data_IF_572098209262
#
_entry.id   IF_572098209262
#
_cell.length_a   1.000
_cell.length_b   1.000
_cell.length_c   1.000
_cell.angle_alpha   90.00
_cell.angle_beta   90.00
_cell.angle_gamma   90.00
#
_symmetry.space_group_name_H-M   'P 1'
#
loop_
_entity.id
_entity.type
_entity.pdbx_description
1 polymer ?
#
# COMPACT_ATOMS: atom_id res chain seq x y z
N UNK A 1 -20.95 2.28 5.31
CA UNK A 1 -20.75 1.04 4.23
C UNK A 1 -19.33 1.79 4.09
N UNK A 2 -18.15 0.69 4.05
CA UNK A 2 -16.59 1.08 3.54
C UNK A 2 -16.54 1.29 2.40
N UNK A 3 -16.48 2.81 1.81
CA UNK A 3 -16.44 2.82 0.22
C UNK A 3 -14.85 1.92 -0.35
N UNK A 4 -15.53 0.81 -0.92
CA UNK A 4 -14.21 0.27 -1.47
C UNK A 4 -13.10 0.83 -1.41
N UNK A 5 -12.13 0.32 -0.77
CA UNK A 5 -10.70 0.37 -0.91
C UNK A 5 -10.05 -0.31 -2.04
N UNK A 6 -10.14 0.78 -3.07
CA UNK A 6 -9.81 0.12 -4.15
C UNK A 6 -8.29 0.64 -4.17
N UNK A 7 -7.25 -0.30 -3.75
CA UNK A 7 -5.82 -0.52 -4.45
C UNK A 7 -5.26 0.41 -5.25
N UNK A 8 -4.14 1.41 -5.16
CA UNK A 8 -3.68 1.57 -5.97
C UNK A 8 -2.67 0.66 -7.17
N UNK A 9 -3.07 0.99 -8.11
CA UNK A 9 -2.38 -0.20 -9.34
C UNK A 9 -1.06 -0.08 -9.25
N UNK A 10 -0.59 0.72 -8.99
CA UNK A 10 1.00 0.70 -8.83
C UNK A 10 1.43 -0.31 -7.22
N UNK A 11 0.37 -0.22 -6.39
CA UNK A 11 0.24 -1.21 -5.16
C UNK A 11 0.51 -2.47 -5.58
N UNK A 12 -0.64 -2.68 -6.88
CA UNK A 12 -0.97 -4.02 -6.47
C UNK A 12 0.41 -4.71 -7.27
N UNK A 13 1.01 -3.82 -8.47
CA UNK A 13 2.46 -4.59 -8.97
C UNK A 13 3.37 -4.48 -8.13
N UNK A 14 3.69 -3.46 -6.94
CA UNK A 14 4.26 -3.78 -5.80
C UNK A 14 4.09 -4.87 -5.44
N UNK A 15 3.31 -5.56 -4.93
CA UNK A 15 2.62 -6.58 -4.31
C UNK A 15 2.98 -7.83 -4.69
N UNK A 16 2.61 -7.71 -6.53
CA UNK A 16 3.17 -8.98 -7.34
C UNK A 16 4.11 -9.32 -7.27
N UNK A 17 5.39 -8.19 -7.47
CA UNK A 17 7.07 -8.51 -7.54
C UNK A 17 7.30 -8.82 -6.19
N UNK A 18 7.00 -8.02 -5.22
CA UNK A 18 7.65 -8.67 -4.06
C UNK A 18 7.13 -10.57 -3.63
N UNK A 19 5.98 -10.65 -3.53
CA UNK A 19 5.40 -12.27 -3.77
C UNK A 19 6.15 -13.42 -4.91
N UNK A 20 6.74 -12.71 -6.07
CA UNK A 20 7.28 -13.73 -6.65
C UNK A 20 8.60 -13.52 -5.93
N UNK A 21 9.12 -12.41 -5.72
CA UNK A 21 10.92 -12.70 -5.25
C UNK A 21 10.32 -13.47 -3.87
N UNK A 22 9.89 -13.34 -2.72
CA UNK A 22 9.49 -14.30 -1.80
C UNK A 22 9.43 -15.96 -2.39
N UNK A 23 8.68 -16.36 -3.45
CA UNK A 23 8.33 -17.93 -4.12
C UNK A 23 9.59 -18.31 -4.70
N UNK A 24 10.59 -17.25 -5.42
CA UNK A 24 11.64 -18.00 -5.90
C UNK A 24 12.73 -18.23 -4.90
N UNK A 25 12.94 -17.48 -3.75
CA UNK A 25 13.97 -17.19 -3.00
C UNK A 25 13.43 -18.53 -2.10
N UNK A 26 14.96 -19.60 -1.76
CA UNK A 26 14.68 -20.88 -1.38
C UNK A 26 14.42 -21.21 -0.06
N UNK A 27 13.52 -22.04 0.53
CA UNK A 27 13.14 -22.44 2.07
C UNK A 27 14.50 -22.79 2.52
N UNK A 28 15.64 -22.61 2.85
CA UNK A 28 17.06 -22.62 3.35
C UNK A 28 17.31 -21.38 4.42
N UNK A 29 17.78 -21.97 5.66
CA UNK A 29 18.24 -21.00 6.82
C UNK A 29 19.16 -20.00 6.52
N UNK A 30 20.01 -20.02 5.31
CA UNK A 30 20.53 -19.02 4.87
C UNK A 30 19.92 -17.92 4.20
N UNK A 31 18.84 -18.22 3.42
CA UNK A 31 18.14 -17.53 3.47
C UNK A 31 17.03 -16.99 4.00
N UNK A 32 16.78 -17.09 5.33
CA UNK A 32 16.06 -16.62 6.41
C UNK A 32 15.90 -14.89 6.33
N UNK A 33 16.71 -14.50 6.44
CA UNK A 33 17.39 -12.95 6.75
C UNK A 33 16.26 -12.49 5.62
N UNK A 34 16.54 -12.57 4.16
CA UNK A 34 16.31 -12.32 2.48
C UNK A 34 14.80 -12.47 3.06
N UNK A 35 14.25 -13.13 3.48
CA UNK A 35 12.55 -13.82 3.77
C UNK A 35 12.45 -12.77 4.29
N UNK A 36 12.55 -12.48 5.48
CA UNK A 36 12.32 -12.24 6.14
C UNK A 36 12.35 -10.22 5.52
N UNK A 37 13.24 -10.10 4.96
CA UNK A 37 13.50 -8.49 4.81
C UNK A 37 12.07 -8.72 3.46
N UNK A 38 12.06 -9.30 2.68
CA UNK A 38 11.04 -9.36 1.08
C UNK A 38 9.56 -9.21 1.99
N UNK A 39 9.42 -9.96 3.44
CA UNK A 39 7.99 -9.85 4.05
C UNK A 39 7.94 -8.43 4.72
N UNK A 40 9.18 -7.88 5.35
CA UNK A 40 8.77 -6.56 5.93
C UNK A 40 8.66 -5.46 4.86
N UNK A 41 9.09 -5.81 3.71
CA UNK A 41 8.84 -5.00 2.28
C UNK A 41 7.70 -5.13 1.86
N UNK A 42 6.98 -6.05 1.89
CA UNK A 42 5.42 -6.33 1.45
C UNK A 42 4.47 -6.01 2.27
N UNK A 43 4.81 -5.84 3.48
CA UNK A 43 4.05 -5.64 5.19
C UNK A 43 3.99 -4.10 4.71
N UNK A 44 5.22 -3.33 4.79
CA UNK A 44 5.52 -1.80 4.83
C UNK A 44 4.95 -1.17 3.33
N UNK A 45 4.81 -2.11 2.21
CA UNK A 45 4.22 -1.47 0.76
C UNK A 45 2.55 -1.40 1.15
N UNK A 46 1.98 -2.73 1.76
CA UNK A 46 0.82 -2.93 2.24
C UNK A 46 0.42 -1.04 3.24
N UNK A 47 1.05 -0.91 4.09
CA UNK A 47 0.89 0.04 5.09
C UNK A 47 0.72 1.56 3.97
N UNK A 48 1.98 1.67 3.41
CA UNK A 48 2.00 3.01 2.14
C UNK A 48 0.92 2.64 1.26
N UNK A 49 0.00 2.18 0.38
CA UNK A 49 -0.84 2.30 0.02
C UNK A 49 -2.06 2.24 0.81
N UNK A 50 -2.74 2.26 1.95
CA UNK A 50 -3.88 2.41 2.91
C UNK A 50 -3.71 3.51 3.31
N UNK A 51 -2.14 4.08 3.76
CA UNK A 51 -2.22 5.07 4.68
C UNK A 51 -2.21 6.66 4.21
N UNK A 52 -1.82 6.66 2.37
CA UNK A 52 -2.16 8.12 1.44
C UNK A 52 -3.50 8.32 1.89
N UNK A 53 -4.90 6.90 1.89
CA UNK A 53 -5.73 7.77 1.96
C UNK A 53 -6.39 8.44 3.16
N UNK A 54 -5.96 8.12 4.14
CA UNK A 54 -6.64 8.54 5.14
C UNK A 54 -6.08 10.63 5.48
N UNK A 55 -5.38 10.97 4.78
CA UNK A 55 -4.48 12.16 5.01
C UNK A 55 -5.31 13.15 3.51
N UNK A 56 -6.14 12.90 2.61
CA UNK A 56 -6.58 13.66 1.84
C UNK A 56 -8.10 13.40 1.77
N UNK A 57 -9.33 12.64 2.71
CA UNK A 57 -10.39 12.71 3.28
C UNK A 57 -10.11 14.09 3.89
N UNK A 58 -9.16 14.93 4.65
CA UNK A 58 -9.61 16.26 5.32
C UNK A 58 -8.91 17.48 4.43
N UNK A 59 -8.46 17.44 3.36
CA UNK A 59 -8.70 18.83 2.10
C UNK A 59 -9.32 19.16 0.87
N UNK A 60 -9.76 17.10 0.44
CA UNK A 60 -11.23 17.29 -0.26
C UNK A 60 -12.56 18.40 0.44
N UNK A 61 -12.31 17.74 1.75
CA UNK A 61 -14.01 18.81 2.62
C UNK A 61 -13.66 19.69 2.59
N UNK A 62 -12.17 20.77 2.23
CA UNK A 62 -12.53 22.54 2.42
C UNK A 62 -12.66 22.90 1.42
N UNK A 63 -12.91 22.49 0.14
CA UNK A 63 -12.87 23.37 -0.93
C UNK A 63 -14.08 23.23 -1.46
N UNK A 64 -15.35 22.29 -0.99
CA UNK A 64 -16.73 22.38 -1.41
C UNK A 64 -17.32 23.14 -0.71
N UNK A 65 -16.84 24.04 0.52
CA UNK A 65 -17.76 25.13 1.32
C UNK A 65 -17.23 26.19 0.99
N UNK A 66 -16.29 26.46 -0.16
CA UNK A 66 -16.20 28.00 -0.10
C UNK A 66 -16.60 28.52 -1.97
N UNK A 67 -17.66 27.60 -2.29
CA UNK A 67 -17.67 28.14 -4.02
C UNK A 67 -19.58 28.45 -3.80
N UNK A 68 -20.48 28.03 -3.01
CA UNK A 68 -21.62 28.67 -2.47
C UNK A 68 -22.29 30.26 -2.26
N UNK A 69 -20.90 31.06 -2.48
CA UNK A 69 -21.17 32.19 -2.21
C UNK A 69 -21.04 33.19 -3.38
N UNK A 70 -21.30 33.50 -4.56
CA UNK A 70 -21.82 35.04 -5.07
C UNK A 70 -22.64 34.57 -6.11
#
# INVERSE_FOLDING_TARGET
MLKQLVPDPLYEHVRDHLEQALAIVPLDPKTDELRASIGEAVDTAIELAYRRRERHGRRAALYVISSEHH
#
